data_IF_066671536743
#
_entry.id   IF_066671536743
#
_cell.length_a   1.000
_cell.length_b   1.000
_cell.length_c   1.000
_cell.angle_alpha   90.00
_cell.angle_beta   90.00
_cell.angle_gamma   90.00
#
_symmetry.space_group_name_H-M   'P 1'
#
loop_
_entity.id
_entity.type
_entity.pdbx_description
1 polymer ?
#
# COMPACT_ATOMS: atom_id res chain seq x y z
N UNK A 1 15.14 10.72 29.41
CA UNK A 1 15.15 10.26 28.22
C UNK A 1 15.91 11.20 27.07
N UNK A 2 16.73 10.54 26.39
CA UNK A 2 17.22 11.08 24.94
C UNK A 2 16.24 10.72 23.75
N UNK A 3 16.46 12.11 23.54
CA UNK A 3 15.41 12.58 22.19
C UNK A 3 15.97 11.87 20.78
N UNK A 4 15.60 11.03 20.02
CA UNK A 4 16.01 10.40 18.92
C UNK A 4 15.08 11.39 17.64
N UNK A 5 15.86 11.80 16.70
CA UNK A 5 15.19 12.88 16.15
C UNK A 5 15.54 12.32 14.61
N UNK A 6 14.02 11.74 13.80
CA UNK A 6 14.00 10.88 12.92
C UNK A 6 13.57 12.88 11.83
N UNK A 7 13.92 12.60 10.88
CA UNK A 7 13.37 13.22 9.27
C UNK A 7 13.22 12.25 8.19
N UNK A 8 11.85 12.19 7.70
CA UNK A 8 11.32 11.84 6.89
C UNK A 8 10.73 11.98 5.80
N UNK A 9 10.73 11.19 4.71
CA UNK A 9 10.53 11.79 3.08
C UNK A 9 9.89 10.77 2.20
N UNK A 10 8.78 11.57 2.30
CA UNK A 10 7.48 10.71 1.50
C UNK A 10 7.77 10.28 0.28
N UNK A 11 7.36 10.01 -0.64
CA UNK A 11 7.81 9.49 -2.22
C UNK A 11 7.58 10.69 -3.13
N UNK A 12 6.53 11.35 -2.69
CA UNK A 12 6.27 12.68 -3.73
C UNK A 12 6.65 14.06 -3.29
N UNK A 13 7.67 14.27 -3.42
CA UNK A 13 8.13 16.22 -3.50
C UNK A 13 7.28 16.70 -4.12
N UNK A 14 6.16 16.78 -4.90
CA UNK A 14 5.92 17.68 -5.66
C UNK A 14 4.28 18.54 -4.90
N UNK A 15 4.30 19.40 -5.16
CA UNK A 15 2.96 20.21 -4.22
C UNK A 15 1.61 19.69 -4.06
N UNK A 16 1.46 18.82 -5.41
CA UNK A 16 -0.08 17.87 -5.57
C UNK A 16 -0.20 16.57 -5.51
N UNK A 17 0.92 16.33 -4.32
CA UNK A 17 0.89 14.71 -4.43
C UNK A 17 1.13 13.82 -3.24
N UNK A 18 0.16 13.39 -2.99
CA UNK A 18 -0.08 12.69 -1.64
C UNK A 18 -0.87 11.25 -2.12
N UNK A 19 0.38 10.43 -1.87
CA UNK A 19 -0.15 8.96 -2.62
C UNK A 19 -0.81 7.97 -1.48
N UNK A 20 -1.13 6.89 -1.97
CA UNK A 20 -1.99 6.05 -0.70
C UNK A 20 -0.26 5.55 0.16
N UNK A 21 0.50 5.47 -0.90
CA UNK A 21 1.76 4.43 -0.17
C UNK A 21 2.94 5.62 0.33
N UNK A 22 2.50 6.89 0.56
CA UNK A 22 3.03 7.81 1.34
C UNK A 22 2.20 7.59 2.76
N UNK A 23 1.03 7.89 2.66
CA UNK A 23 0.51 7.49 4.19
C UNK A 23 0.61 5.98 4.39
N UNK A 24 0.31 5.16 4.07
CA UNK A 24 0.45 3.65 4.45
C UNK A 24 2.43 3.59 5.00
N UNK A 25 2.61 4.19 4.13
CA UNK A 25 4.75 3.69 5.10
C UNK A 25 5.43 4.43 5.37
N UNK A 26 4.81 6.29 5.16
CA UNK A 26 6.04 7.20 5.54
C UNK A 26 4.76 7.82 6.67
N UNK A 27 3.45 8.55 6.18
CA UNK A 27 2.96 9.58 7.30
C UNK A 27 2.07 8.70 8.15
N UNK A 28 1.55 7.65 8.13
CA UNK A 28 0.65 7.39 9.35
C UNK A 28 1.65 6.46 10.31
N UNK A 29 2.70 5.85 9.95
CA UNK A 29 3.42 5.08 10.79
C UNK A 29 4.30 6.04 11.44
N UNK A 30 4.68 7.19 11.30
CA UNK A 30 6.05 8.03 11.56
C UNK A 30 5.16 9.42 12.31
N UNK A 31 4.06 9.39 12.15
CA UNK A 31 2.52 10.47 12.68
C UNK A 31 2.32 9.50 14.15
N UNK A 32 2.22 8.01 14.37
CA UNK A 32 1.92 7.75 15.57
C UNK A 32 3.82 7.37 16.81
N UNK A 33 4.94 7.81 15.47
CA UNK A 33 5.93 7.13 16.03
C UNK A 33 6.28 8.57 17.23
N UNK A 34 5.92 9.72 16.52
CA UNK A 34 6.16 11.63 16.87
C UNK A 34 5.64 11.39 18.52
N UNK A 35 6.15 11.43 19.29
CA UNK A 35 6.19 11.58 20.68
C UNK A 35 6.27 10.21 21.49
N UNK A 36 6.55 9.12 20.67
CA UNK A 36 6.35 7.80 21.38
C UNK A 36 7.58 7.70 22.16
N UNK A 37 7.39 6.79 23.71
CA UNK A 37 8.17 7.05 24.76
C UNK A 37 8.46 5.40 25.00
N UNK A 38 10.15 4.86 24.87
CA UNK A 38 10.24 4.00 25.13
C UNK A 38 11.26 3.45 26.21
N UNK A 39 10.34 3.30 27.45
CA UNK A 39 10.75 3.71 28.84
C UNK A 39 11.87 2.91 29.24
N UNK A 40 11.66 1.15 28.55
CA UNK A 40 12.93 0.61 28.68
C UNK A 40 14.25 0.63 28.14
N UNK A 41 14.46 1.67 27.38
CA UNK A 41 15.60 2.07 26.85
C UNK A 41 15.92 3.97 27.21
N UNK A 42 14.87 4.29 28.08
CA UNK A 42 14.65 5.68 28.40
C UNK A 42 15.34 6.48 26.84
N UNK A 43 14.53 6.37 26.52
CA UNK A 43 14.11 7.02 24.72
C UNK A 43 12.77 7.64 24.40
N UNK A 44 12.94 8.73 23.79
CA UNK A 44 11.65 8.99 23.21
C UNK A 44 12.21 9.38 21.79
N UNK A 45 11.19 9.74 20.90
CA UNK A 45 11.33 9.42 19.48
C UNK A 45 10.48 11.48 18.79
N UNK A 46 11.03 12.28 18.28
CA UNK A 46 10.51 13.43 17.63
C UNK A 46 11.17 13.38 16.08
N UNK A 47 9.63 13.26 15.37
CA UNK A 47 9.75 13.05 13.87
C UNK A 47 9.12 14.50 13.16
N UNK A 48 9.98 14.30 12.67
CA UNK A 48 9.93 16.04 11.19
C UNK A 48 9.57 15.10 10.10
N UNK A 49 8.10 15.59 9.64
CA UNK A 49 7.94 14.49 7.79
C UNK A 49 8.10 16.17 7.04
N UNK A 50 9.30 15.61 5.83
CA UNK A 50 9.19 16.85 4.52
C UNK A 50 8.38 17.42 4.70
N UNK A 51 7.93 18.73 4.15
CA UNK A 51 6.73 19.66 3.75
C UNK A 51 7.11 20.29 2.67
N UNK A 52 6.90 19.93 1.56
CA UNK A 52 7.04 20.94 0.62
C UNK A 52 6.65 21.97 0.47
N UNK A 53 5.20 22.77 1.21
CA UNK A 53 4.63 23.65 1.66
C UNK A 53 5.15 24.81 2.37
N UNK A 54 6.47 24.33 3.02
CA UNK A 54 7.65 25.02 3.91
C UNK A 54 8.41 26.44 2.87
N UNK A 55 7.87 27.32 3.40
CA UNK A 55 8.39 28.81 2.63
C UNK A 55 10.18 28.52 2.70
N UNK A 56 10.74 27.65 3.77
CA UNK A 56 12.52 27.15 3.67
C UNK A 56 12.70 25.79 3.63
N UNK A 57 13.31 25.68 2.80
CA UNK A 57 13.23 23.91 2.58
C UNK A 57 15.22 24.05 3.29
N UNK A 58 15.00 23.22 4.00
CA UNK A 58 16.11 23.07 4.62
C UNK A 58 17.49 22.37 4.22
N UNK A 59 18.44 23.04 4.16
CA UNK A 59 19.61 21.99 3.35
C UNK A 59 19.74 20.48 3.61
N UNK A 60 20.37 19.74 2.86
CA UNK A 60 20.47 18.10 3.54
C UNK A 60 21.61 18.56 4.50
N UNK A 61 22.47 19.70 4.42
CA UNK A 61 23.26 19.92 5.33
C UNK A 61 22.60 19.96 7.18
N UNK A 62 21.78 20.95 6.37
CA UNK A 62 20.97 21.89 8.23
C UNK A 62 20.41 20.29 8.71
N UNK A 63 19.44 19.23 7.85
CA UNK A 63 18.98 18.10 8.55
C UNK A 63 19.85 17.67 9.05
N UNK A 64 20.98 16.79 8.31
CA UNK A 64 21.70 15.83 8.92
C UNK A 64 22.43 16.12 9.88
N UNK A 65 22.69 17.91 9.94
CA UNK A 65 22.88 17.88 11.38
C UNK A 65 21.94 18.56 12.50
N UNK A 66 20.82 18.20 12.65
CA UNK A 66 19.65 18.77 13.55
C UNK A 66 18.84 17.21 13.67
N UNK A 67 19.42 15.57 12.92
CA UNK A 67 18.59 14.47 13.13
C UNK A 67 19.38 13.81 13.04
N UNK A 68 19.26 12.28 13.86
CA UNK A 68 19.92 11.39 13.89
C UNK A 68 19.97 10.06 12.71
N UNK A 69 18.62 10.22 11.94
CA UNK A 69 18.48 9.38 10.62
C UNK A 69 17.39 9.64 9.94
N UNK A 70 17.68 9.32 8.96
CA UNK A 70 16.43 10.20 7.64
C UNK A 70 16.17 8.79 7.18
N UNK A 71 14.74 8.72 7.33
CA UNK A 71 13.74 7.54 6.83
C UNK A 71 12.81 7.93 5.29
N UNK A 72 13.11 7.39 4.31
CA UNK A 72 12.52 7.68 3.38
C UNK A 72 11.88 7.09 2.09
N UNK A 73 10.65 6.81 1.31
CA UNK A 73 10.39 6.09 0.98
C UNK A 73 11.16 5.88 -0.77
N UNK A 74 11.20 5.07 -1.08
CA UNK A 74 11.91 4.26 -2.93
C UNK A 74 11.81 5.21 -3.64
N UNK A 75 10.64 5.28 -3.85
CA UNK A 75 10.23 6.35 -5.23
C UNK A 75 10.96 7.45 -5.52
N UNK A 76 11.74 8.23 -4.44
CA UNK A 76 12.43 9.46 -4.57
C UNK A 76 13.81 8.83 -5.29
N UNK A 77 14.07 7.81 -5.81
CA UNK A 77 15.28 7.58 -6.65
C UNK A 77 15.37 8.35 -7.75
N UNK A 78 16.44 9.45 -7.20
CA UNK A 78 16.98 10.20 -8.29
C UNK A 78 18.50 10.78 -7.65
N UNK A 79 19.26 11.46 -8.82
CA UNK A 79 20.89 11.63 -8.25
C UNK A 79 20.94 12.32 -7.49
N UNK A 80 19.76 13.69 -6.75
CA UNK A 80 19.60 14.05 -5.56
C UNK A 80 19.78 13.50 -4.10
N UNK A 81 19.20 12.38 -4.60
CA UNK A 81 19.45 11.55 -3.51
C UNK A 81 20.61 10.66 -3.21
N UNK A 82 21.56 10.09 -4.01
CA UNK A 82 22.83 10.46 -3.96
C UNK A 82 23.68 11.15 -3.39
N UNK A 83 23.63 12.38 -3.73
CA UNK A 83 24.24 13.52 -2.82
C UNK A 83 23.72 14.10 -1.84
N UNK A 84 22.21 13.36 -1.32
CA UNK A 84 21.61 13.62 -0.04
C UNK A 84 22.32 12.24 0.96
N UNK A 85 23.04 10.95 0.23
CA UNK A 85 23.28 9.52 0.95
C UNK A 85 24.74 10.28 1.27
N UNK A 86 25.42 11.26 0.98
CA UNK A 86 27.45 11.59 0.79
C UNK A 86 27.08 12.67 1.93
N UNK A 87 26.15 13.56 2.37
CA UNK A 87 26.39 14.17 2.98
C UNK A 87 25.33 14.25 4.34
N UNK A 88 24.97 12.86 4.46
CA UNK A 88 24.33 12.29 5.74
C UNK A 88 25.64 11.21 6.44
N UNK A 89 25.91 10.54 5.30
CA UNK A 89 26.95 9.20 5.84
C UNK A 89 28.39 10.93 6.25
N UNK A 90 28.56 12.05 5.84
CA UNK A 90 29.60 12.78 6.24
C UNK A 90 29.94 12.87 7.62
N UNK A 91 28.45 12.96 8.07
CA UNK A 91 28.05 13.61 9.42
C UNK A 91 27.84 12.20 10.51
N UNK A 92 28.08 11.27 10.07
CA UNK A 92 27.81 10.26 11.01
C UNK A 92 26.38 9.78 11.11
N UNK A 93 25.54 10.10 10.21
CA UNK A 93 24.36 9.80 10.31
C UNK A 93 23.26 8.92 9.58
N UNK A 94 22.35 7.98 9.95
CA UNK A 94 22.14 6.88 9.34
C UNK A 94 20.76 7.08 8.84
N UNK A 95 20.74 6.04 7.35
CA UNK A 95 19.13 6.48 6.21
C UNK A 95 18.76 5.08 6.90
N UNK A 96 17.37 4.94 6.61
CA UNK A 96 16.63 4.04 6.28
C UNK A 96 15.56 4.24 5.05
N UNK A 97 15.33 3.05 4.43
CA UNK A 97 14.65 3.26 2.72
C UNK A 97 13.92 2.58 3.26
N UNK A 98 12.53 3.08 2.89
CA UNK A 98 11.17 2.04 2.94
C UNK A 98 10.83 1.44 1.17
N UNK A 99 10.63 0.33 0.93
CA UNK A 99 10.62 0.01 -0.54
C UNK A 99 9.00 -1.04 0.06
N UNK A 100 8.51 -0.87 -1.29
CA UNK A 100 7.02 -1.78 -0.97
C UNK A 100 6.73 -2.33 -2.43
N UNK A 101 7.40 -1.67 -3.46
CA UNK A 101 7.32 -2.70 -5.05
C UNK A 101 8.67 -3.35 -5.45
N UNK A 102 8.79 -4.30 -5.82
CA UNK A 102 9.70 -5.30 -6.39
C UNK A 102 10.00 -4.71 -7.87
N UNK A 103 10.26 -3.18 -8.38
CA UNK A 103 10.29 -2.38 -9.49
C UNK A 103 11.28 -3.35 -10.77
N UNK A 104 12.49 -4.32 -10.06
CA UNK A 104 12.63 -4.82 -11.07
C UNK A 104 12.32 -6.02 -11.54
N UNK A 105 11.35 -6.34 -11.74
CA UNK A 105 9.73 -7.37 -12.12
C UNK A 105 9.01 -6.62 -12.58
N UNK A 106 8.83 -5.28 -13.31
CA UNK A 106 7.64 -5.03 -13.64
C UNK A 106 7.63 -5.62 -15.13
N UNK A 107 6.40 -5.93 -15.09
CA UNK A 107 6.17 -6.87 -16.59
C UNK A 107 6.03 -5.86 -17.97
N UNK A 108 6.73 -6.19 -19.46
CA UNK A 108 6.67 -5.74 -20.36
C UNK A 108 5.44 -5.01 -20.85
N UNK A 109 4.47 -5.86 -20.31
CA UNK A 109 3.20 -5.09 -20.77
C UNK A 109 2.90 -4.24 -19.69
N UNK A 110 2.92 -3.62 -18.44
CA UNK A 110 2.59 -2.71 -17.55
C UNK A 110 2.88 -1.98 -18.19
N UNK A 111 2.30 -0.57 -17.92
CA UNK A 111 2.10 0.95 -17.92
C UNK A 111 3.60 1.48 -17.72
N UNK A 112 4.34 1.22 -16.49
CA UNK A 112 5.20 1.86 -15.79
C UNK A 112 6.50 1.45 -16.32
N UNK A 113 6.42 0.30 -17.12
CA UNK A 113 7.96 -0.76 -17.56
C UNK A 113 8.83 0.20 -18.11
N UNK A 114 8.39 0.73 -19.73
CA UNK A 114 9.18 1.92 -20.14
C UNK A 114 9.90 2.72 -19.56
N UNK A 115 9.38 3.62 -18.71
CA UNK A 115 9.58 4.70 -17.81
C UNK A 115 10.59 3.93 -17.50
N UNK A 116 10.31 3.24 -16.28
CA UNK A 116 11.55 2.53 -15.31
C UNK A 116 12.55 2.16 -16.08
N UNK A 117 12.75 1.67 -16.95
CA UNK A 117 13.87 1.06 -18.18
C UNK A 117 14.32 2.36 -18.56
N UNK A 118 13.76 3.17 -19.28
CA UNK A 118 14.41 4.61 -19.61
C UNK A 118 15.19 5.38 -18.40
N UNK A 119 14.72 4.97 -17.52
CA UNK A 119 15.53 5.79 -16.06
C UNK A 119 16.46 4.96 -15.35
N UNK A 120 16.65 3.98 -16.22
CA UNK A 120 17.30 2.65 -15.32
C UNK A 120 17.01 2.89 -13.85
N UNK A 121 16.22 2.67 -13.35
CA UNK A 121 15.30 2.97 -12.07
C UNK A 121 15.48 1.54 -11.25
N UNK A 122 15.94 0.86 -11.80
CA UNK A 122 16.25 -0.97 -10.95
C UNK A 122 17.87 -0.80 -10.85
N UNK A 123 18.62 -0.52 -11.74
CA UNK A 123 19.62 -0.27 -11.40
C UNK A 123 20.41 0.81 -10.13
N UNK A 124 19.65 2.09 -10.54
CA UNK A 124 19.65 3.15 -9.40
C UNK A 124 18.79 2.63 -8.29
N UNK A 125 17.95 1.69 -8.32
CA UNK A 125 17.60 1.60 -6.58
C UNK A 125 18.47 0.59 -5.95
N UNK A 126 18.85 -0.73 -7.14
CA UNK A 126 19.85 -1.46 -6.49
C UNK A 126 21.40 -0.98 -5.60
N UNK A 127 21.83 0.10 -6.16
CA UNK A 127 22.51 1.15 -5.70
C UNK A 127 22.44 1.87 -4.38
N UNK A 128 21.59 2.82 -4.28
CA UNK A 128 20.61 3.02 -3.67
C UNK A 128 20.51 2.68 -2.18
N UNK A 129 20.09 1.36 -2.43
CA UNK A 129 19.39 0.38 -1.44
C UNK A 129 21.30 -0.32 -0.87
N UNK A 130 22.09 -0.41 -1.48
CA UNK A 130 23.33 -0.95 -0.61
C UNK A 130 23.76 0.25 0.24
N UNK A 131 23.56 1.62 -0.02
CA UNK A 131 24.07 3.01 0.10
C UNK A 131 23.61 2.66 1.87
N UNK A 132 22.34 2.68 1.95
CA UNK A 132 21.30 3.07 3.07
C UNK A 132 21.67 1.86 4.13
N UNK A 133 21.63 2.31 5.31
CA UNK A 133 21.72 1.54 6.57
C UNK A 133 20.70 0.36 6.94
N UNK A 134 19.35 0.31 6.46
CA UNK A 134 18.64 -0.30 7.01
C UNK A 134 17.57 -0.40 5.62
N UNK A 135 16.51 -1.43 5.45
CA UNK A 135 15.40 -1.08 4.61
C UNK A 135 14.49 -1.67 5.42
N UNK A 136 13.47 -1.08 5.18
CA UNK A 136 12.00 -1.36 5.79
C UNK A 136 11.31 -2.34 4.52
N UNK A 137 10.49 -2.74 3.98
CA UNK A 137 9.56 -3.68 3.28
C UNK A 137 7.98 -4.51 3.70
N UNK A 138 7.19 -4.22 2.81
CA UNK A 138 5.91 -4.73 3.04
C UNK A 138 5.80 -6.55 3.41
N UNK A 139 6.47 -6.94 3.05
CA UNK A 139 6.64 -8.65 3.13
C UNK A 139 7.90 -9.10 3.09
N UNK A 140 7.86 -10.85 3.75
CA UNK A 140 8.60 -11.76 3.65
C UNK A 140 9.30 -11.90 1.82
N UNK A 141 8.68 -12.18 1.14
CA UNK A 141 8.87 -12.10 -0.47
C UNK A 141 9.82 -10.67 -1.09
N UNK A 142 9.24 -9.98 -1.12
CA UNK A 142 9.62 -8.97 -0.85
C UNK A 142 11.41 -8.74 -0.37
N UNK A 143 11.46 -9.10 0.57
CA UNK A 143 12.45 -8.84 1.28
C UNK A 143 13.48 -9.92 0.98
N UNK A 144 13.07 -10.99 0.73
CA UNK A 144 14.24 -11.92 -0.13
C UNK A 144 14.56 -11.62 -1.35
N UNK A 145 13.70 -10.89 -2.40
CA UNK A 145 13.94 -10.02 -3.54
C UNK A 145 15.03 -9.12 -3.57
N UNK A 146 14.79 -8.18 -2.00
CA UNK A 146 16.04 -7.42 -2.07
C UNK A 146 17.06 -8.08 -2.01
N UNK A 147 17.36 -8.99 -1.21
CA UNK A 147 18.63 -9.82 -0.64
C UNK A 147 19.16 -10.09 -1.89
N UNK A 148 18.16 -11.11 -2.56
CA UNK A 148 18.67 -11.58 -4.15
C UNK A 148 19.09 -10.15 -5.10
N UNK A 149 18.61 -9.09 -5.26
CA UNK A 149 18.81 -7.91 -6.06
C UNK A 149 20.17 -6.93 -6.13
N UNK A 150 20.32 -7.17 -4.14
CA UNK A 150 21.40 -6.26 -3.55
C UNK A 150 22.21 -6.77 -2.74
N UNK A 151 23.58 -5.68 -2.04
CA UNK A 151 24.25 -6.50 -1.12
C UNK A 151 23.44 -6.60 0.12
N UNK A 152 22.21 -6.16 0.67
CA UNK A 152 22.10 -5.97 1.76
C UNK A 152 21.69 -7.58 2.02
N UNK A 153 22.25 -7.80 3.45
CA UNK A 153 21.64 -9.22 4.30
C UNK A 153 19.81 -9.17 4.95
N UNK A 154 19.93 -10.15 5.48
CA UNK A 154 18.22 -10.43 6.40
C UNK A 154 18.09 -9.42 7.38
N UNK A 155 19.16 -9.50 8.15
CA UNK A 155 19.33 -8.94 9.44
C UNK A 155 19.35 -7.27 8.73
N UNK A 156 19.30 -6.33 8.02
CA UNK A 156 19.10 -5.26 7.68
C UNK A 156 17.85 -5.08 6.79
N UNK A 157 17.36 -5.68 6.55
CA UNK A 157 15.88 -5.11 5.88
C UNK A 157 14.70 -6.01 7.02
N UNK A 158 13.98 -5.26 7.31
CA UNK A 158 13.38 -5.35 8.36
C UNK A 158 11.74 -5.52 7.54
N UNK A 159 11.10 -6.13 7.68
CA UNK A 159 9.75 -6.52 7.11
C UNK A 159 8.54 -5.62 8.20
N UNK A 160 7.96 -4.69 7.80
CA UNK A 160 7.02 -3.59 8.52
C UNK A 160 5.28 -3.87 7.10
N UNK A 161 4.84 -4.80 7.82
CA UNK A 161 3.91 -5.19 6.92
C UNK A 161 2.49 -3.65 7.40
N UNK A 162 1.54 -3.33 6.60
CA UNK A 162 1.09 -2.70 6.37
C UNK A 162 0.03 -2.30 7.53
N UNK A 163 -0.37 -1.21 7.81
CA UNK A 163 -1.00 -1.13 9.36
C UNK A 163 -2.45 0.07 8.68
N UNK A 164 -3.28 0.07 9.35
CA UNK A 164 -4.55 1.02 8.76
C UNK A 164 -4.65 1.79 10.52
N UNK A 165 -4.70 2.66 9.80
CA UNK A 165 -5.44 4.31 11.06
C UNK A 165 -7.23 3.75 11.21
N UNK A 166 -7.77 3.03 12.32
CA UNK A 166 -9.15 2.81 11.99
C UNK A 166 -9.77 4.25 12.17
N UNK A 167 -9.06 4.86 12.91
CA UNK A 167 -10.04 6.19 13.52
C UNK A 167 -10.80 6.77 11.69
N UNK A 168 -9.56 6.79 10.56
CA UNK A 168 -10.25 7.70 9.29
C UNK A 168 -11.30 6.35 8.89
N UNK A 169 -11.87 5.05 9.06
CA UNK A 169 -12.53 4.26 9.09
C UNK A 169 -14.02 4.56 9.76
N UNK A 170 -13.90 5.17 11.01
CA UNK A 170 -15.01 5.08 12.30
C UNK A 170 -15.94 5.85 11.70
N UNK A 171 -16.37 5.96 10.43
CA UNK A 171 -17.54 6.44 10.05
C UNK A 171 -18.56 5.43 9.73
N UNK A 172 -19.64 4.73 10.45
CA UNK A 172 -20.68 3.76 10.09
C UNK A 172 -21.24 4.16 8.46
N UNK A 173 -20.50 3.91 7.53
CA UNK A 173 -21.35 4.05 6.48
C UNK A 173 -22.28 2.95 5.99
N UNK A 174 -23.40 3.14 6.32
CA UNK A 174 -24.53 2.50 5.44
C UNK A 174 -24.84 2.37 4.04
N UNK A 175 -24.51 1.46 3.27
CA UNK A 175 -25.14 0.92 2.23
C UNK A 175 -25.97 1.75 1.82
N UNK A 176 -25.72 2.83 0.96
CA UNK A 176 -27.29 3.21 0.18
C UNK A 176 -28.27 1.94 -0.39
N UNK A 177 -29.51 1.76 0.04
CA UNK A 177 -30.07 0.82 -0.40
C UNK A 177 -30.36 1.41 -1.95
N UNK A 178 -29.66 1.20 -3.08
CA UNK A 178 -30.28 1.40 -4.42
C UNK A 178 -30.82 0.87 -5.28
N UNK A 179 -30.91 -0.52 -4.56
CA UNK A 179 -31.42 -1.54 -5.76
C UNK A 179 -30.49 -1.98 -6.90
N UNK A 180 -29.27 -2.07 -6.85
CA UNK A 180 -27.86 -1.97 -6.93
C UNK A 180 -26.75 -2.98 -6.45
N UNK A 181 -25.82 -3.98 -7.10
CA UNK A 181 -25.00 -4.42 -6.28
C UNK A 181 -23.56 -3.62 -6.46
N UNK A 182 -22.92 -2.86 -6.22
CA UNK A 182 -21.64 -2.59 -6.60
C UNK A 182 -20.55 -3.09 -6.53
N UNK A 183 -19.75 -3.81 -7.51
CA UNK A 183 -18.73 -4.98 -7.10
C UNK A 183 -17.36 -3.53 -7.28
N UNK A 184 -16.87 -3.24 -6.20
CA UNK A 184 -15.67 -1.98 -6.47
C UNK A 184 -14.17 -2.70 -6.74
N UNK A 185 -13.13 -1.92 -7.67
CA UNK A 185 -12.02 -2.13 -7.12
C UNK A 185 -11.29 -0.63 -7.60
N UNK A 186 -10.21 -0.54 -6.60
CA UNK A 186 -9.20 0.83 -6.67
C UNK A 186 -7.92 0.30 -6.95
N UNK A 187 -7.26 1.28 -7.98
CA UNK A 187 -5.95 0.80 -8.06
C UNK A 187 -5.53 1.95 -8.72
N UNK A 188 -4.06 2.13 -9.10
CA UNK A 188 -3.21 2.91 -9.46
C UNK A 188 -3.01 2.42 -11.35
N UNK A 189 -2.65 3.28 -12.17
CA UNK A 189 -2.20 2.33 -13.43
C UNK A 189 -1.56 1.32 -13.28
N UNK A 190 -0.43 1.17 -12.38
CA UNK A 190 0.34 -0.17 -12.32
C UNK A 190 -0.54 -1.52 -12.34
N UNK A 191 -2.07 -1.41 -12.02
CA UNK A 191 -3.09 -2.43 -11.76
C UNK A 191 -3.83 -2.55 -12.74
N UNK A 192 -3.71 -1.89 -14.12
CA UNK A 192 -3.92 -2.23 -15.09
C UNK A 192 -4.47 -3.24 -15.93
N UNK A 193 -3.21 -3.97 -15.79
CA UNK A 193 -3.19 -5.79 -16.57
C UNK A 193 -3.97 -6.15 -15.63
N UNK A 194 -4.08 -6.36 -14.30
CA UNK A 194 -4.67 -7.18 -13.29
C UNK A 194 -6.08 -7.03 -13.90
N UNK A 195 -7.00 -6.02 -14.28
CA UNK A 195 -8.41 -5.98 -14.39
C UNK A 195 -8.51 -7.12 -15.33
N UNK A 196 -7.36 -7.25 -16.77
CA UNK A 196 -7.60 -7.88 -17.91
C UNK A 196 -7.12 -9.62 -17.55
N UNK A 197 -7.27 -9.94 -16.10
CA UNK A 197 -6.80 -11.34 -16.06
C UNK A 197 -8.05 -12.10 -16.72
N UNK A 198 -7.37 -13.82 -17.48
CA UNK A 198 -8.57 -13.83 -17.72
C UNK A 198 -9.54 -15.21 -17.24
N UNK A 199 -9.06 -15.07 -16.23
CA UNK A 199 -9.89 -15.83 -15.31
C UNK A 199 -10.90 -15.39 -14.47
N UNK A 200 -10.08 -14.08 -14.00
CA UNK A 200 -10.91 -12.93 -13.28
C UNK A 200 -12.26 -12.30 -14.75
N UNK A 201 -11.69 -12.37 -15.84
CA UNK A 201 -13.01 -11.73 -16.72
C UNK A 201 -14.12 -12.24 -17.12
N UNK A 202 -13.63 -14.48 -17.09
CA UNK A 202 -14.57 -15.01 -17.13
C UNK A 202 -15.39 -15.25 -16.42
N UNK A 203 -15.05 -14.75 -14.75
CA UNK A 203 -15.77 -15.05 -13.91
C UNK A 203 -16.75 -14.09 -14.15
N UNK A 204 -16.63 -12.65 -14.26
CA UNK A 204 -17.30 -11.84 -14.56
C UNK A 204 -18.38 -11.56 -15.14
N UNK A 205 -18.09 -11.89 -16.24
CA UNK A 205 -18.63 -12.09 -17.67
C UNK A 205 -19.78 -13.40 -17.40
N UNK A 206 -19.69 -13.76 -16.45
CA UNK A 206 -21.18 -14.89 -15.72
C UNK A 206 -21.21 -14.07 -14.84
N UNK A 207 -21.31 -13.06 -13.79
CA UNK A 207 -21.76 -12.40 -12.76
C UNK A 207 -22.76 -11.70 -13.54
N UNK A 208 -22.34 -10.59 -14.77
CA UNK A 208 -22.73 -9.49 -15.13
C UNK A 208 -24.00 -10.40 -16.19
N UNK A 209 -23.56 -11.73 -16.82
CA UNK A 209 -24.92 -12.35 -16.98
C UNK A 209 -25.99 -12.97 -16.38
N UNK A 210 -25.75 -13.03 -15.53
CA UNK A 210 -26.78 -13.51 -14.38
C UNK A 210 -27.47 -12.01 -13.60
N UNK A 211 -26.98 -11.43 -13.09
CA UNK A 211 -27.08 -10.43 -12.18
C UNK A 211 -27.36 -9.09 -13.05
N UNK A 212 -28.04 -8.93 -13.63
CA UNK A 212 -28.42 -7.47 -13.94
C UNK A 212 -28.80 -6.44 -13.29
N UNK A 213 -28.23 -6.47 -12.04
CA UNK A 213 -28.71 -5.02 -10.76
C UNK A 213 -27.23 -5.07 -10.69
N UNK A 214 -26.04 -6.04 -10.93
CA UNK A 214 -24.75 -5.73 -10.88
C UNK A 214 -24.09 -4.23 -11.80
N UNK A 215 -23.60 -3.69 -10.80
CA UNK A 215 -22.27 -2.47 -11.38
C UNK A 215 -21.03 -2.65 -10.72
N UNK A 216 -20.17 -2.87 -12.06
CA UNK A 216 -18.15 -2.87 -11.59
C UNK A 216 -18.36 -1.30 -11.89
N UNK A 217 -17.56 -0.99 -10.65
CA UNK A 217 -17.04 0.35 -10.19
C UNK A 217 -15.59 0.46 -10.20
N UNK A 218 -15.04 0.83 -10.94
CA UNK A 218 -13.09 1.07 -11.30
C UNK A 218 -13.14 3.03 -10.73
N UNK A 219 -12.11 2.56 -9.72
CA UNK A 219 -11.56 3.92 -9.01
C UNK A 219 -9.85 3.57 -9.17
N UNK A 220 -10.10 4.94 -9.64
CA UNK A 220 -8.44 5.22 -10.51
C UNK A 220 -8.27 4.57 -11.43
N UNK A 221 -8.10 3.05 -11.86
CA UNK A 221 -7.88 2.57 -12.74
C UNK A 221 -9.11 2.31 -13.69
N UNK A 222 -9.16 2.68 -14.98
CA UNK A 222 -9.75 2.06 -16.00
C UNK A 222 -9.08 1.49 -17.21
N UNK A 223 -9.96 0.67 -17.49
CA UNK A 223 -10.03 -0.25 -18.76
C UNK A 223 -11.24 -0.10 -20.12
N UNK A 224 -10.31 0.03 -21.26
CA UNK A 224 -11.77 0.45 -22.32
C UNK A 224 -12.38 -0.71 -22.51
N UNK A 225 -11.41 -1.95 -22.46
CA UNK A 225 -11.89 -3.00 -22.80
C UNK A 225 -13.36 -3.77 -21.79
N UNK A 226 -12.97 -3.40 -20.74
CA UNK A 226 -14.21 -3.88 -19.64
C UNK A 226 -15.37 -2.89 -19.84
N UNK A 227 -15.27 -2.13 -20.34
CA UNK A 227 -16.07 -0.25 -20.47
C UNK A 227 -17.00 -1.10 -21.61
N UNK A 228 -16.02 -1.62 -23.18
CA UNK A 228 -16.76 -1.99 -23.81
C UNK A 228 -17.33 -3.43 -23.97
N UNK A 229 -17.03 -3.93 -23.20
CA UNK A 229 -17.54 -5.52 -23.11
C UNK A 229 -18.97 -5.35 -22.26
N UNK A 230 -18.66 -4.74 -20.85
CA UNK A 230 -19.82 -4.37 -20.03
C UNK A 230 -20.42 -3.06 -19.94
N UNK A 231 -20.38 -2.14 -20.87
CA UNK A 231 -21.16 -1.09 -21.21
C UNK A 231 -21.20 -0.24 -19.79
N UNK A 232 -22.65 0.40 -20.14
CA UNK A 232 -22.90 1.32 -18.54
C UNK A 232 -22.54 0.87 -17.31
N UNK A 233 -23.04 -0.68 -16.99
CA UNK A 233 -22.30 -1.46 -16.27
C UNK A 233 -20.85 -1.71 -15.49
N UNK A 234 -20.32 -0.59 -16.43
CA UNK A 234 -18.94 -0.47 -15.92
C UNK A 234 -18.66 1.05 -15.29
N UNK A 235 -18.96 1.06 -14.58
CA UNK A 235 -18.68 2.85 -14.21
C UNK A 235 -16.83 3.03 -13.65
N UNK A 236 -16.42 3.96 -14.32
CA UNK A 236 -15.13 4.43 -13.74
C UNK A 236 -15.28 5.78 -12.99
N UNK A 237 -14.83 6.39 -11.68
CA UNK A 237 -14.54 7.01 -10.95
C UNK A 237 -13.22 8.47 -11.21
N UNK A 238 -12.74 8.07 -13.04
CA UNK A 238 -11.52 8.42 -12.90
C UNK A 238 -11.19 9.73 -12.99
N UNK A 239 -12.47 10.90 -13.60
CA UNK A 239 -12.49 12.10 -13.16
C UNK A 239 -11.94 12.65 -12.15
N UNK A 240 -13.03 12.08 -10.78
CA UNK A 240 -13.17 12.44 -9.68
C UNK A 240 -12.27 12.36 -8.77
N UNK A 241 -11.61 11.06 -8.65
CA UNK A 241 -10.30 10.95 -8.08
C UNK A 241 -9.25 11.19 -8.65
N UNK A 242 -8.47 11.86 -8.43
CA UNK A 242 -7.05 12.06 -8.52
C UNK A 242 -6.43 11.39 -7.59
N UNK A 243 -5.61 10.12 -7.95
CA UNK A 243 -5.36 9.31 -7.30
C UNK A 243 -3.71 9.59 -6.90
N UNK A 244 -3.27 10.62 -7.27
CA UNK A 244 -2.24 11.40 -7.00
C UNK A 244 -2.52 12.45 -5.61
N UNK A 245 -3.68 12.47 -5.43
CA UNK A 245 -4.52 13.22 -4.47
C UNK A 245 -5.22 12.30 -3.54
N UNK A 246 -4.39 11.69 -3.01
CA UNK A 246 -4.81 10.61 -1.86
C UNK A 246 -5.19 11.31 -0.68
N UNK A 247 -6.57 12.05 -0.20
CA UNK A 247 -6.88 12.59 0.98
C UNK A 247 -7.35 11.56 1.35
N UNK A 248 -6.31 11.55 2.62
CA UNK A 248 -6.15 10.89 3.94
C UNK A 248 -8.28 11.27 4.31
N UNK A 249 -9.27 11.61 4.20
CA UNK A 249 -10.50 11.97 4.68
C UNK A 249 -11.38 11.51 3.49
N UNK A 250 -11.29 11.18 2.16
CA UNK A 250 -11.88 11.25 1.11
C UNK A 250 -11.76 9.72 0.77
N UNK A 251 -10.69 9.10 0.81
CA UNK A 251 -10.23 7.74 0.15
C UNK A 251 -11.08 6.64 0.59
N UNK A 252 -11.95 7.05 2.96
CA UNK A 252 -12.61 6.29 2.83
C UNK A 252 -14.34 6.28 2.70
N UNK A 253 -14.58 7.63 2.15
CA UNK A 253 -15.62 7.78 1.38
C UNK A 253 -16.02 7.09 0.29
N UNK A 254 -15.18 6.73 -0.33
CA UNK A 254 -15.48 5.84 -1.52
C UNK A 254 -15.89 4.42 -1.00
N UNK A 255 -15.63 3.93 -0.23
CA UNK A 255 -16.42 2.69 0.57
C UNK A 255 -17.86 2.39 0.41
N UNK A 256 -18.39 3.98 1.14
CA UNK A 256 -19.82 4.00 1.18
C UNK A 256 -20.65 3.29 -0.08
N UNK A 257 -19.54 3.42 -1.34
CA UNK A 257 -20.68 3.21 -2.77
C UNK A 257 -20.24 1.39 -2.96
N UNK A 258 -19.43 1.16 -1.94
CA UNK A 258 -19.08 -0.43 -2.61
C UNK A 258 -19.59 -1.30 -1.44
N UNK A 259 -20.34 -2.25 -1.94
CA UNK A 259 -21.30 -3.72 -1.32
C UNK A 259 -20.03 -5.16 -1.49
N UNK A 260 -19.35 -5.35 -2.04
CA UNK A 260 -18.62 -5.90 -2.54
C UNK A 260 -17.06 -5.26 -3.13
N UNK A 261 -15.86 -5.38 -2.29
CA UNK A 261 -14.58 -5.70 -2.85
C UNK A 261 -14.07 -6.41 -3.67
N UNK A 262 -13.40 -6.51 -5.31
CA UNK A 262 -13.26 -7.03 -6.11
C UNK A 262 -11.71 -6.92 -6.49
N UNK A 263 -10.84 -7.80 -5.96
CA UNK A 263 -9.17 -7.48 -6.61
C UNK A 263 -8.21 -8.57 -6.71
N UNK A 264 -8.69 -8.37 -8.44
CA UNK A 264 -7.99 -9.64 -9.13
C UNK A 264 -6.34 -8.66 -8.78
N UNK A 265 -5.58 -9.77 -9.30
CA UNK A 265 -4.28 -9.70 -9.16
C UNK A 265 -3.07 -10.62 -9.90
N UNK A 266 -2.58 -10.72 -10.82
CA UNK A 266 -2.05 -11.78 -11.81
C UNK A 266 -0.63 -12.27 -11.03
N UNK A 267 -0.76 -13.87 -10.85
CA UNK A 267 0.58 -14.29 -10.42
C UNK A 267 1.53 -14.39 -10.79
N UNK A 268 2.33 -12.70 -10.82
CA UNK A 268 3.54 -12.56 -10.91
C UNK A 268 4.74 -12.46 -9.95
N UNK A 269 6.03 -12.43 -10.10
CA UNK A 269 6.76 -11.62 -9.10
C UNK A 269 6.84 -10.36 -8.80
N UNK A 270 6.68 -9.61 -9.34
CA UNK A 270 5.93 -8.21 -9.05
C UNK A 270 4.63 -8.25 -8.04
N UNK A 271 3.60 -8.67 -8.55
CA UNK A 271 2.44 -8.61 -7.45
C UNK A 271 2.51 -9.17 -6.33
N UNK A 272 3.39 -10.61 -6.35
CA UNK A 272 3.89 -11.17 -5.02
C UNK A 272 4.28 -10.40 -3.78
N UNK A 273 5.21 -9.36 -4.18
CA UNK A 273 5.92 -8.47 -3.89
C UNK A 273 5.15 -7.51 -3.48
N UNK A 274 3.54 -7.29 -3.37
CA UNK A 274 2.72 -6.09 -3.32
C UNK A 274 2.34 -6.47 -1.68
N UNK A 275 1.70 -5.31 -0.96
CA UNK A 275 1.44 -5.80 0.16
C UNK A 275 -0.63 -5.68 0.33
N UNK A 276 -1.36 -6.53 0.96
CA UNK A 276 -2.32 -6.40 1.43
C UNK A 276 -3.33 -5.12 1.70
N UNK A 277 -2.56 -3.86 1.37
CA UNK A 277 -3.26 -2.77 1.69
C UNK A 277 -5.25 -2.83 1.22
N UNK A 278 -5.10 -3.19 -0.34
CA UNK A 278 -6.48 -3.28 -0.37
C UNK A 278 -7.68 -4.24 0.68
N UNK A 279 -6.91 -5.07 0.92
CA UNK A 279 -7.69 -6.11 1.96
C UNK A 279 -8.06 -5.51 3.21
N UNK A 280 -6.86 -4.95 3.57
CA UNK A 280 -7.14 -3.92 4.99
C UNK A 280 -7.96 -2.94 4.88
N UNK A 281 -7.89 -1.79 3.73
CA UNK A 281 -8.67 -0.69 3.76
C UNK A 281 -10.27 -1.50 3.51
N UNK A 282 -10.60 -2.19 2.80
CA UNK A 282 -11.63 -2.84 2.75
C UNK A 282 -12.50 -3.25 3.96
N UNK A 283 -11.88 -3.88 4.64
CA UNK A 283 -12.12 -4.41 6.06
C UNK A 283 -12.47 -3.45 7.08
N UNK A 284 -11.63 -2.51 7.17
CA UNK A 284 -12.01 -1.08 7.86
C UNK A 284 -12.71 -0.34 7.74
N UNK A 285 -13.63 -0.66 6.52
CA UNK A 285 -14.80 -0.26 6.05
C UNK A 285 -16.01 -1.45 6.32
N UNK A 286 -15.53 -2.85 6.45
CA UNK A 286 -16.35 -3.52 6.83
C UNK A 286 -16.97 -4.33 5.68
N UNK A 287 -16.55 -3.76 4.45
CA UNK A 287 -16.35 -4.69 3.05
C UNK A 287 -15.97 -6.09 3.28
N UNK A 288 -17.08 -6.79 2.80
CA UNK A 288 -16.27 -8.52 1.99
C UNK A 288 -15.57 -8.12 0.67
N UNK A 289 -14.91 -9.06 0.22
CA UNK A 289 -14.19 -8.93 -0.73
C UNK A 289 -14.32 -10.76 -1.43
N UNK A 290 -13.85 -10.13 -2.52
CA UNK A 290 -12.90 -11.69 -3.20
C UNK A 290 -11.61 -11.00 -3.86
N UNK A 291 -10.80 -11.66 -3.58
CA UNK A 291 -9.62 -11.73 -3.86
C UNK A 291 -9.16 -12.43 -4.62
N UNK A 292 -7.78 -12.08 -5.30
CA UNK A 292 -6.98 -13.25 -6.12
C UNK A 292 -6.41 -14.21 -4.95
N UNK A 293 -6.50 -15.31 -5.18
CA UNK A 293 -5.56 -16.37 -4.69
C UNK A 293 -3.99 -16.57 -4.78
N UNK A 294 -3.22 -15.13 -4.96
CA UNK A 294 -2.67 -15.46 -4.77
C UNK A 294 -1.27 -14.34 -3.44
N UNK A 295 -0.31 -14.71 -3.25
CA UNK A 295 0.45 -12.96 -2.58
C UNK A 295 -0.24 -11.72 -2.92
N UNK A 296 -0.22 -11.15 -2.14
CA UNK A 296 -0.15 -11.07 -0.15
C UNK A 296 -1.32 -11.41 0.36
N UNK A 297 -2.94 -11.94 -1.02
CA UNK A 297 -3.86 -12.00 0.13
C UNK A 297 -3.97 -13.38 0.35
N UNK A 298 -3.60 -14.72 -0.09
CA UNK A 298 -3.46 -15.52 0.41
C UNK A 298 -2.65 -15.55 1.84
N UNK A 299 -1.60 -14.77 2.07
CA UNK A 299 -1.03 -15.25 3.65
C UNK A 299 -1.94 -14.08 4.21
N UNK A 300 -2.83 -13.33 4.17
CA UNK A 300 -3.60 -12.03 5.38
C UNK A 300 -5.19 -12.75 5.51
N UNK A 301 -5.52 -13.54 4.42
CA UNK A 301 -6.94 -13.70 4.26
C UNK A 301 -7.41 -15.08 4.35
N UNK A 302 -8.12 -15.17 5.85
CA UNK A 302 -8.88 -16.16 5.86
C UNK A 302 -10.40 -17.03 4.98
N UNK A 303 -9.67 -17.84 4.29
CA UNK A 303 -10.70 -17.90 3.28
C UNK A 303 -12.23 -18.62 3.84
N UNK A 304 -13.32 -17.67 3.32
CA UNK A 304 -14.95 -17.68 3.57
C UNK A 304 -15.18 -17.57 5.37
N UNK A 305 -13.66 -16.77 5.67
CA UNK A 305 -14.30 -16.25 7.01
C UNK A 305 -13.87 -14.79 7.13
N UNK A 306 -12.58 -13.71 6.10
CA UNK A 306 -12.60 -12.77 6.20
C UNK A 306 -12.04 -12.25 4.82
N UNK A 307 -12.43 -12.81 3.68
CA UNK A 307 -13.32 -12.97 2.72
C UNK A 307 -12.90 -14.02 2.00
N UNK A 308 -12.67 -14.42 0.40
CA UNK A 308 -13.03 -15.01 -0.41
C UNK A 308 -11.56 -15.20 -1.29
N UNK A 309 -11.11 -15.96 -1.55
CA UNK A 309 -10.05 -16.28 -2.60
C UNK A 309 -10.11 -17.13 -3.57
N UNK A 310 -9.90 -16.32 -5.05
CA UNK A 310 -10.52 -16.75 -5.88
C UNK A 310 -9.17 -17.02 -7.19
N UNK A 311 -9.32 -18.14 -7.87
CA UNK A 311 -7.84 -18.52 -8.48
C UNK A 311 -8.33 -18.75 -10.50
N UNK A 312 -9.72 -19.41 -10.12
CA UNK A 312 -10.60 -19.93 -11.61
C UNK A 312 -12.10 -19.07 -11.34
N UNK A 313 -12.03 -18.91 -12.89
CA UNK A 313 -13.04 -18.11 -13.41
C UNK A 313 -14.82 -19.10 -12.75
N UNK A 314 -14.69 -20.11 -12.06
CA UNK A 314 -15.51 -20.75 -11.74
C UNK A 314 -15.73 -20.55 -10.00
N UNK A 315 -14.48 -20.34 -9.50
CA UNK A 315 -13.99 -19.51 -8.62
C UNK A 315 -14.70 -17.97 -7.74
N UNK A 316 -14.43 -17.59 -9.12
CA UNK A 316 -14.71 -15.83 -8.83
C UNK A 316 -16.20 -16.08 -8.80
N UNK A 317 -16.76 -16.63 -10.01
CA UNK A 317 -18.41 -16.62 -9.98
C UNK A 317 -18.80 -17.34 -8.98
N UNK A 318 -18.74 -18.16 -8.25
CA UNK A 318 -19.28 -18.58 -7.37
C UNK A 318 -18.79 -18.02 -5.94
N UNK A 319 -17.83 -17.41 -5.54
CA UNK A 319 -17.51 -16.48 -4.43
C UNK A 319 -18.25 -15.11 -4.58
N UNK A 320 -18.53 -14.55 -5.60
CA UNK A 320 -18.81 -13.43 -6.09
C UNK A 320 -20.65 -13.43 -5.77
N UNK A 321 -20.93 -14.80 -6.50
CA UNK A 321 -22.44 -15.41 -6.28
C UNK A 321 -22.86 -15.04 -4.61
N UNK A 322 -22.33 -15.51 -4.05
CA UNK A 322 -22.45 -15.87 -2.96
C UNK A 322 -22.42 -14.68 -1.53
N UNK A 323 -21.65 -13.65 -2.34
CA UNK A 323 -21.95 -12.35 -1.48
C UNK A 323 -22.96 -11.50 -2.50
N UNK A 324 -23.36 -11.74 -3.60
CA UNK A 324 -24.52 -11.18 -4.02
C UNK A 324 -25.25 -11.35 -3.60
N UNK A 325 -26.12 -12.62 -3.15
CA UNK A 325 -26.87 -13.16 -3.13
C UNK A 325 -27.74 -13.16 -1.73
N UNK A 326 -26.64 -12.87 -0.82
CA UNK A 326 -26.95 -13.02 0.98
C UNK A 326 -26.38 -11.35 1.38
N UNK A 327 -27.00 -10.40 2.15
CA UNK A 327 -26.50 -9.30 2.41
C UNK A 327 -25.84 -9.75 4.34
N UNK A 328 -26.96 -10.95 4.83
CA UNK A 328 -26.16 -11.81 5.82
C UNK A 328 -24.96 -12.17 5.77
N UNK A 329 -24.53 -12.76 4.76
CA UNK A 329 -22.97 -13.20 4.20
C UNK A 329 -22.06 -11.81 3.94
N UNK A 330 -22.47 -11.31 3.53
CA UNK A 330 -21.92 -9.76 3.20
C UNK A 330 -21.65 -9.16 4.28
N UNK A 331 -22.07 -8.97 5.65
CA UNK A 331 -22.11 -8.51 6.87
C UNK A 331 -21.17 -9.18 7.95
N UNK A 332 -21.45 -10.76 7.83
CA UNK A 332 -20.70 -11.70 8.03
C UNK A 332 -19.10 -11.72 8.17
N UNK A 333 -18.83 -11.87 6.88
CA UNK A 333 -17.49 -11.59 6.34
C UNK A 333 -16.65 -10.19 6.30
N UNK A 334 -17.71 -9.01 6.23
CA UNK A 334 -17.31 -7.97 6.31
C UNK A 334 -16.98 -7.20 8.11
N UNK A 335 -17.77 -7.93 8.94
CA UNK A 335 -17.44 -8.12 10.30
C UNK A 335 -16.19 -8.94 10.95
N UNK A 336 -16.20 -9.95 10.69
CA UNK A 336 -15.23 -11.05 10.84
C UNK A 336 -13.72 -10.10 10.50
N UNK A 337 -13.53 -9.86 8.87
CA UNK A 337 -12.60 -9.26 8.17
C UNK A 337 -12.05 -7.64 9.00
N UNK A 338 -13.26 -6.87 9.80
CA UNK A 338 -12.90 -5.72 10.36
C UNK A 338 -12.32 -6.25 11.90
N UNK A 339 -13.18 -7.38 12.39
CA UNK A 339 -12.48 -7.83 13.79
C UNK A 339 -10.83 -8.23 13.63
N UNK A 340 -10.62 -8.92 12.46
CA UNK A 340 -8.99 -8.86 12.42
C UNK A 340 -8.49 -7.72 12.27
N UNK A 341 -8.73 -6.55 11.97
CA UNK A 341 -7.79 -5.75 11.61
C UNK A 341 -7.54 -4.83 12.95
N UNK A 342 -9.04 -4.30 13.23
CA UNK A 342 -8.85 -4.30 14.95
C UNK A 342 -8.30 -4.75 15.89
N UNK A 343 -7.77 -6.12 15.64
CA UNK A 343 -6.74 -6.73 16.42
C UNK A 343 -5.69 -6.67 16.29
N UNK A 344 -5.17 -7.02 14.68
CA UNK A 344 -4.04 -7.37 14.49
C UNK A 344 -3.37 -6.24 13.58
N UNK A 345 -4.03 -5.57 13.11
CA UNK A 345 -3.47 -4.17 12.07
C UNK A 345 -3.64 -3.07 12.13
N UNK A 346 -3.75 -2.40 13.58
CA UNK A 346 -3.99 -0.97 13.88
C UNK A 346 -3.24 -0.10 13.95
N UNK A 347 -2.40 0.43 13.39
CA UNK A 347 -0.83 0.99 13.23
C UNK A 347 -0.23 1.96 14.73
N UNK A 348 -1.55 2.44 15.59
CA UNK A 348 -0.82 2.26 17.05
C UNK A 348 -0.55 1.19 17.18
N UNK A 349 -0.59 0.06 17.30
CA UNK A 349 -0.12 -0.92 18.14
C UNK A 349 1.00 -1.64 17.68
N UNK A 350 1.60 -0.91 16.28
CA UNK A 350 2.50 -1.99 15.87
C UNK A 350 3.70 -0.59 15.46
N UNK A 351 4.04 0.45 16.78
CA UNK A 351 5.00 1.48 16.73
C UNK A 351 6.30 1.29 17.21
N UNK A 352 6.50 0.57 18.27
CA UNK A 352 7.44 -0.12 18.49
C UNK A 352 8.30 -0.80 17.57
N UNK A 353 7.62 -1.62 16.76
CA UNK A 353 8.37 -2.14 15.66
C UNK A 353 9.42 -1.33 14.63
N UNK A 354 8.90 0.00 14.21
CA UNK A 354 9.72 1.03 14.18
C UNK A 354 10.60 1.48 14.95
N UNK A 355 10.00 1.48 15.98
CA UNK A 355 11.42 2.60 17.31
C UNK A 355 12.51 1.41 17.18
N UNK A 356 12.14 -0.09 17.53
CA UNK A 356 12.89 -0.92 17.72
C UNK A 356 14.10 -0.94 16.41
N UNK A 357 13.43 -0.87 15.52
CA UNK A 357 14.64 -0.83 14.06
C UNK A 357 14.86 0.30 14.15
N UNK A 358 14.85 1.65 14.75
CA UNK A 358 15.43 2.54 14.14
C UNK A 358 16.36 3.08 14.92
N UNK A 359 16.49 1.91 15.77
CA UNK A 359 17.34 1.82 17.47
C UNK A 359 18.82 0.98 17.30
N UNK A 360 18.16 -0.17 16.90
CA UNK A 360 18.76 -1.05 15.99
C UNK A 360 20.08 -0.31 14.70
N UNK A 361 19.25 0.04 14.05
CA UNK A 361 20.06 0.45 12.84
C UNK A 361 21.21 1.60 13.29
N UNK A 362 21.04 2.74 14.40
CA UNK A 362 21.77 4.06 15.17
C UNK A 362 22.62 3.15 15.37
N UNK A 363 22.39 1.90 16.62
CA UNK A 363 23.35 0.81 16.99
C UNK A 363 24.64 0.10 15.99
N UNK A 364 24.23 0.15 14.98
CA UNK A 364 25.30 -0.73 13.67
C UNK A 364 26.46 0.00 13.78
N UNK A 365 27.40 -0.46 13.72
CA UNK A 365 28.70 0.40 13.51
C UNK A 365 29.03 0.60 12.07
#
# INVERSE_FOLDING_TARGET
MKTIKVYCVPSHLTKERNSGVDYARVNSPMKWLNGYEDEERDVQFEVDIFDIHKKKKDSWLEIAESHDIIFFNYTVVDWHFAAMGSVVRGKGKKMIMDLDDAIWFVEEDNVVHNQLKELNASYILSCIINEVDGVTTTNGYLRNVIVDKTLKRHEQIKVMENQIDLFLYNKTFPAKDTGKITLMHYGSSSHFNDLLDPEFIKGMDKIMKDYPQVVFKAVGSFQKELRYKWGQRYQNAFGDVDIYKWIEHKFPEYMDECDIMVVPLRDTVYNRCKSDIKFLESASAMKPGVFSDTRPYNDTIRHGITGYLAHTADEWHKYLKILIDSKEKRQEIGSNAYEYVKKERQQKDHVKEYADFILTTLDRI
#
